data_IF_672735903976
#
_entry.id   IF_672735903976
#
_cell.length_a   1.000
_cell.length_b   1.000
_cell.length_c   1.000
_cell.angle_alpha   90.00
_cell.angle_beta   90.00
_cell.angle_gamma   90.00
#
_symmetry.space_group_name_H-M   'P 1'
#
loop_
_entity.id
_entity.type
_entity.pdbx_description
1 polymer ?
#
# COMPACT_ATOMS: atom_id res chain seq x y z
N UNK A 1 -17.16 8.15 16.54
CA UNK A 1 -16.09 7.38 16.97
C UNK A 1 -15.90 6.93 18.32
N UNK A 2 -15.37 6.09 18.55
CA UNK A 2 -15.24 5.06 20.17
C UNK A 2 -14.01 5.62 20.33
N UNK A 3 -14.45 6.42 21.55
CA UNK A 3 -13.16 7.44 22.77
C UNK A 3 -12.54 6.04 23.46
N UNK A 4 -13.09 4.82 23.51
CA UNK A 4 -11.85 4.04 24.53
C UNK A 4 -11.42 3.27 23.64
N UNK A 5 -11.55 3.25 22.32
CA UNK A 5 -10.52 2.95 21.12
C UNK A 5 -9.67 3.75 20.90
N UNK A 6 -9.91 4.97 20.74
CA UNK A 6 -8.96 6.30 20.87
C UNK A 6 -7.77 6.55 21.37
N UNK A 7 -8.33 6.38 22.71
CA UNK A 7 -7.46 6.19 23.87
C UNK A 7 -6.20 4.97 23.98
N UNK A 8 -7.13 3.70 23.47
CA UNK A 8 -6.36 2.60 23.15
C UNK A 8 -5.03 3.27 21.90
N UNK A 9 -5.52 3.37 20.67
CA UNK A 9 -5.08 3.78 19.68
C UNK A 9 -3.66 4.71 19.99
N UNK A 10 -3.80 5.84 20.74
CA UNK A 10 -2.74 7.06 21.55
C UNK A 10 -1.61 5.97 21.66
N UNK A 11 -1.76 4.21 22.42
CA UNK A 11 -0.82 3.96 23.01
C UNK A 11 0.07 2.78 21.53
N UNK A 12 -1.22 2.69 20.90
CA UNK A 12 -0.55 2.11 19.56
C UNK A 12 0.38 2.64 18.96
N UNK A 13 -0.10 3.89 18.46
CA UNK A 13 0.74 5.12 18.07
C UNK A 13 2.12 5.18 18.55
N UNK A 14 2.32 5.55 19.93
CA UNK A 14 3.51 5.68 20.52
C UNK A 14 4.24 4.48 20.51
N UNK A 15 4.00 3.22 20.21
CA UNK A 15 4.69 1.41 20.24
C UNK A 15 4.98 1.97 18.85
N UNK A 16 4.02 2.53 17.66
CA UNK A 16 4.75 1.82 16.57
C UNK A 16 5.85 3.24 15.91
N UNK A 17 5.98 4.47 16.79
CA UNK A 17 6.71 5.36 16.14
C UNK A 17 8.37 5.14 17.03
N UNK A 18 8.51 4.13 18.53
CA UNK A 18 9.83 3.20 18.93
C UNK A 18 10.56 2.23 18.39
N UNK A 19 9.42 1.36 17.66
CA UNK A 19 9.82 0.37 16.88
C UNK A 19 10.94 0.38 15.53
N UNK A 20 11.68 -0.23 15.39
CA UNK A 20 12.64 -0.58 14.54
C UNK A 20 12.04 -0.55 13.06
N UNK A 21 12.33 -0.69 12.01
CA UNK A 21 12.03 -0.91 10.65
C UNK A 21 11.10 -2.23 10.71
N UNK A 22 12.22 -3.23 10.95
CA UNK A 22 11.78 -4.99 11.09
C UNK A 22 10.64 -5.00 11.92
N UNK A 23 10.59 -4.47 12.97
CA UNK A 23 9.46 -4.58 14.08
C UNK A 23 7.94 -4.11 13.06
N UNK A 24 7.85 -2.94 12.64
CA UNK A 24 7.10 -2.42 11.75
C UNK A 24 6.82 -3.56 10.63
N UNK A 25 7.58 -3.45 9.90
CA UNK A 25 7.24 -4.73 9.01
C UNK A 25 6.38 -5.96 9.04
N UNK A 26 7.07 -6.93 10.77
CA UNK A 26 6.65 -7.72 10.70
C UNK A 26 5.07 -7.53 11.16
N UNK A 27 5.00 -6.14 12.07
CA UNK A 27 2.98 -6.13 12.44
C UNK A 27 2.58 -5.44 11.59
N UNK A 28 2.67 -4.72 10.59
CA UNK A 28 2.17 -4.52 9.23
C UNK A 28 2.28 -5.49 8.11
N UNK A 29 3.19 -6.00 7.77
CA UNK A 29 2.72 -7.23 7.03
C UNK A 29 1.41 -8.20 6.79
N UNK A 30 0.82 -8.31 8.66
CA UNK A 30 -0.52 -9.20 9.36
C UNK A 30 -1.34 -8.31 8.35
N UNK A 31 -1.13 -7.26 8.75
CA UNK A 31 -2.42 -6.24 9.00
C UNK A 31 -2.23 -5.83 7.38
N UNK A 32 -1.30 -5.36 6.50
CA UNK A 32 -1.82 -5.13 5.42
C UNK A 32 -1.83 -6.19 4.27
N UNK A 33 -1.80 -7.00 4.95
CA UNK A 33 -2.37 -8.75 4.04
C UNK A 33 -3.56 -8.12 4.18
N UNK A 34 -4.23 -8.54 5.32
CA UNK A 34 -5.60 -8.65 6.08
C UNK A 34 -6.22 -7.53 5.01
N UNK A 35 -5.85 -6.33 5.21
CA UNK A 35 -7.14 -5.30 4.25
C UNK A 35 -6.88 -5.25 2.52
N UNK A 36 -5.15 -5.96 2.16
CA UNK A 36 -5.25 -6.50 0.41
C UNK A 36 -6.59 -7.65 0.51
N UNK A 37 -6.84 -8.81 1.01
CA UNK A 37 -7.36 -9.70 0.90
C UNK A 37 -9.14 -9.62 0.93
N UNK A 38 -9.17 -8.53 1.62
CA UNK A 38 -10.72 -8.31 1.63
C UNK A 38 -11.34 -7.21 0.58
N UNK A 39 -10.70 -6.92 -0.37
CA UNK A 39 -11.15 -6.58 -1.71
C UNK A 39 -9.84 -6.27 -2.82
N UNK A 40 -8.68 -5.50 -2.25
CA UNK A 40 -7.72 -4.87 -3.33
C UNK A 40 -7.21 -6.16 -4.11
N UNK A 41 -6.89 -7.20 -3.60
CA UNK A 41 -6.05 -8.65 -3.96
C UNK A 41 -7.43 -8.71 -5.36
N UNK A 42 -8.44 -9.04 -4.91
CA UNK A 42 -9.22 -9.64 -6.53
C UNK A 42 -9.14 -8.63 -7.47
N UNK A 43 -9.64 -7.50 -7.09
CA UNK A 43 -9.43 -6.04 -7.99
C UNK A 43 -8.23 -6.37 -8.71
N UNK A 44 -6.94 -6.46 -8.33
CA UNK A 44 -5.70 -6.21 -8.89
C UNK A 44 -5.37 -7.84 -9.63
N UNK A 45 -6.17 -8.92 -8.85
CA UNK A 45 -6.02 -10.38 -10.03
C UNK A 45 -6.67 -10.23 -11.19
N UNK A 46 -7.91 -9.55 -11.34
CA UNK A 46 -8.54 -9.58 -12.24
C UNK A 46 -8.60 -8.69 -13.62
N UNK A 47 -7.39 -7.26 -12.84
CA UNK A 47 -7.31 -6.32 -13.84
C UNK A 47 -5.95 -7.39 -14.66
N UNK A 48 -5.15 -7.82 -13.37
CA UNK A 48 -3.47 -8.34 -14.03
C UNK A 48 -4.12 -9.52 -15.26
N UNK A 49 -5.19 -10.27 -14.73
CA UNK A 49 -5.59 -11.33 -15.81
C UNK A 49 -6.19 -10.85 -16.92
N UNK A 50 -7.07 -9.40 -16.90
CA UNK A 50 -7.47 -8.86 -17.99
C UNK A 50 -6.21 -8.67 -19.21
N UNK A 51 -5.26 -8.08 -18.60
CA UNK A 51 -4.01 -7.96 -19.57
C UNK A 51 -3.31 -8.73 -19.68
N UNK A 52 -3.44 -10.36 -19.63
CA UNK A 52 -2.90 -11.48 -19.55
C UNK A 52 -1.45 -11.50 -18.90
N UNK A 53 -1.29 -10.69 -17.77
CA UNK A 53 -0.16 -10.99 -16.97
C UNK A 53 1.11 -9.67 -17.53
N UNK A 54 0.58 -8.79 -18.25
CA UNK A 54 1.15 -7.64 -18.78
C UNK A 54 1.49 -6.53 -17.79
N UNK A 55 2.70 -6.41 -16.80
CA UNK A 55 2.19 -4.69 -16.01
C UNK A 55 2.54 -4.28 -16.54
N UNK A 56 2.87 -3.82 -17.66
CA UNK A 56 2.94 -2.48 -18.15
C UNK A 56 1.62 -2.12 -18.49
N UNK A 57 0.67 -3.18 -19.57
CA UNK A 57 -0.70 -3.32 -19.45
C UNK A 57 -1.61 -2.86 -18.15
N UNK A 58 -1.14 -3.56 -17.13
CA UNK A 58 -1.43 -4.13 -16.03
C UNK A 58 -1.80 -1.82 -15.42
N UNK A 59 -0.27 -1.30 -15.36
CA UNK A 59 -0.36 0.12 -15.31
C UNK A 59 -0.85 1.15 -15.82
N UNK A 60 -1.37 0.78 -17.04
CA UNK A 60 -2.02 1.57 -17.60
C UNK A 60 -3.52 1.60 -17.58
N UNK A 61 -4.07 0.05 -17.52
CA UNK A 61 -5.44 0.20 -16.63
C UNK A 61 -5.91 0.44 -15.38
N UNK A 62 -5.06 0.87 -14.43
CA UNK A 62 -5.08 0.90 -13.02
C UNK A 62 -5.44 2.31 -13.46
N UNK A 63 -5.09 3.43 -14.16
CA UNK A 63 -5.28 4.97 -14.35
C UNK A 63 -6.74 4.64 -14.43
N UNK A 64 -7.89 3.86 -15.16
CA UNK A 64 -9.14 4.18 -14.98
C UNK A 64 -9.89 3.85 -13.31
N UNK A 65 -9.22 3.46 -12.58
CA UNK A 65 -9.52 3.56 -10.77
C UNK A 65 -9.83 4.76 -10.07
N UNK A 66 -10.76 4.97 -9.77
CA UNK A 66 -10.99 6.29 -9.30
C UNK A 66 -10.22 6.34 -7.60
N UNK A 67 -9.20 7.90 -7.84
CA UNK A 67 -8.24 7.95 -6.59
C UNK A 67 -6.91 7.31 -7.05
N UNK A 68 -6.59 6.53 -7.79
CA UNK A 68 -5.54 5.40 -7.99
C UNK A 68 -4.72 6.07 -9.43
N UNK A 69 -3.26 6.04 -9.36
CA UNK A 69 -2.63 6.14 -10.39
C UNK A 69 -1.39 5.48 -11.09
N UNK A 70 -1.13 5.59 -11.36
CA UNK A 70 0.46 3.93 -12.38
C UNK A 70 0.60 5.01 -13.42
N UNK A 71 1.93 5.39 -12.96
CA UNK A 71 2.85 5.45 -13.88
C UNK A 71 4.14 4.35 -14.24
N UNK A 72 4.49 3.76 -15.84
CA UNK A 72 5.64 3.23 -16.69
C UNK A 72 6.49 4.01 -15.90
N UNK A 73 7.99 3.96 -15.32
CA UNK A 73 8.87 4.06 -14.94
C UNK A 73 10.23 3.86 -15.89
N UNK A 74 10.10 2.40 -15.80
CA UNK A 74 11.13 1.59 -16.49
C UNK A 74 10.14 0.37 -17.21
N UNK A 75 9.99 0.11 -18.60
CA UNK A 75 9.11 -1.00 -18.54
C UNK A 75 9.07 -2.16 -18.59
N UNK A 76 8.56 -2.89 -17.86
CA UNK A 76 8.73 -4.39 -17.26
C UNK A 76 9.19 -4.48 -16.07
N UNK A 77 9.97 -3.56 -15.62
CA UNK A 77 10.51 -3.30 -14.18
C UNK A 77 10.32 -2.34 -13.58
N UNK A 78 10.22 -1.02 -13.82
CA UNK A 78 10.19 -0.45 -12.97
C UNK A 78 8.49 0.81 -12.82
N UNK A 79 7.72 1.04 -11.68
CA UNK A 79 6.35 1.90 -11.72
C UNK A 79 6.35 2.39 -10.61
N UNK A 80 5.78 3.44 -10.96
CA UNK A 80 5.11 4.13 -9.48
C UNK A 80 3.47 3.92 -9.58
N UNK A 81 3.00 3.90 -8.15
CA UNK A 81 1.26 3.64 -7.55
C UNK A 81 1.58 5.07 -7.02
N UNK A 82 0.55 5.51 -7.37
CA UNK A 82 -0.36 6.76 -6.60
C UNK A 82 -1.47 6.89 -6.06
N UNK A 83 -1.50 7.08 -4.92
CA UNK A 83 -3.67 7.05 -4.30
C UNK A 83 -3.22 8.99 -3.82
N UNK A 84 -4.49 9.69 -4.14
CA UNK A 84 -4.54 11.12 -4.30
C UNK A 84 -5.44 11.20 -2.99
N UNK A 85 -6.27 10.11 -2.20
CA UNK A 85 -6.49 9.97 -0.70
C UNK A 85 -6.12 9.42 -0.04
N UNK A 86 -6.07 9.10 1.27
CA UNK A 86 -5.91 8.27 2.28
C UNK A 86 -7.52 7.06 2.15
N UNK A 87 -7.28 5.94 1.94
CA UNK A 87 -8.19 5.20 2.14
C UNK A 87 -8.44 4.27 2.97
N UNK A 88 -7.10 4.16 4.23
CA UNK A 88 -7.28 3.74 5.39
C UNK A 88 -8.14 4.09 6.14
N UNK A 89 -9.26 3.18 6.87
CA UNK A 89 -10.09 3.37 7.53
C UNK A 89 -9.73 4.00 9.07
N UNK A 90 -8.60 3.55 9.60
CA UNK A 90 -8.03 3.89 11.04
C UNK A 90 -7.77 5.61 10.77
N UNK A 91 -7.07 5.64 9.68
CA UNK A 91 -6.96 7.58 9.49
C UNK A 91 -8.28 8.14 9.31
N UNK A 92 -8.95 7.89 8.32
CA UNK A 92 -10.32 8.19 8.03
C UNK A 92 -11.46 8.58 9.21
N UNK A 93 -11.57 7.54 9.83
CA UNK A 93 -12.05 7.55 11.35
C UNK A 93 -11.66 8.05 12.78
N UNK A 94 -10.29 8.85 12.72
CA UNK A 94 -9.57 9.70 13.04
C UNK A 94 -8.80 8.73 14.24
N UNK A 95 -8.53 7.49 14.39
CA UNK A 95 -8.08 6.36 15.39
C UNK A 95 -6.46 6.73 15.59
N UNK A 96 -5.70 6.52 14.04
CA UNK A 96 -4.62 6.98 13.92
C UNK A 96 -4.13 7.48 13.10
N UNK A 97 -2.94 8.52 13.30
CA UNK A 97 -2.84 9.84 12.50
C UNK A 97 -1.06 9.54 12.02
N UNK A 98 -0.56 8.81 12.62
CA UNK A 98 0.90 8.74 12.58
C UNK A 98 1.32 8.07 11.26
N UNK A 99 2.35 8.94 11.14
CA UNK A 99 3.07 8.53 9.54
C UNK A 99 3.66 7.21 9.44
N UNK A 100 3.92 6.73 10.82
CA UNK A 100 4.40 5.05 10.69
C UNK A 100 3.28 4.20 10.60
N UNK A 101 1.97 4.51 10.28
CA UNK A 101 1.00 3.58 9.67
C UNK A 101 0.97 3.37 8.44
N UNK A 102 1.73 4.32 7.44
CA UNK A 102 1.55 3.77 6.08
C UNK A 102 2.73 3.00 5.58
N UNK A 103 3.15 2.52 6.74
CA UNK A 103 4.14 1.10 6.30
C UNK A 103 3.08 -0.05 6.08
N UNK A 104 1.89 0.24 6.45
CA UNK A 104 0.65 -0.83 6.18
C UNK A 104 0.54 -0.87 4.95
N UNK A 105 0.20 0.60 4.07
CA UNK A 105 -0.11 0.57 2.90
C UNK A 105 1.12 -0.34 1.76
N UNK A 106 2.39 0.02 2.26
CA UNK A 106 3.79 -0.59 1.33
C UNK A 106 3.61 -1.94 1.78
N UNK A 107 3.45 -2.47 2.93
CA UNK A 107 3.38 -3.89 3.18
C UNK A 107 1.77 -4.95 2.11
N UNK A 108 0.59 -3.79 2.28
CA UNK A 108 -0.20 -4.24 1.27
C UNK A 108 -0.08 -4.41 -0.35
N UNK A 109 0.59 -3.25 -0.53
CA UNK A 109 1.87 -3.42 -1.44
C UNK A 109 2.51 -4.54 -2.36
N UNK A 110 3.22 -4.49 -1.08
CA UNK A 110 4.07 -5.99 -1.94
C UNK A 110 3.29 -7.36 -1.60
N UNK A 111 2.07 -7.65 -0.63
CA UNK A 111 1.89 -8.52 -0.57
C UNK A 111 0.79 -8.86 -2.32
N UNK A 112 0.36 -7.35 -2.72
CA UNK A 112 -0.64 -8.00 -3.72
C UNK A 112 0.02 -8.08 -4.71
N UNK A 113 1.30 -7.77 -4.97
CA UNK A 113 2.24 -7.42 -6.43
C UNK A 113 2.97 -8.72 -6.17
N UNK A 114 3.07 -9.60 -5.19
CA UNK A 114 4.01 -10.90 -5.00
C UNK A 114 2.79 -12.19 -5.04
N UNK A 115 1.35 -11.86 -5.12
CA UNK A 115 0.35 -12.65 -5.63
C UNK A 115 -0.17 -12.60 -6.55
N UNK A 116 0.21 -11.55 -7.72
CA UNK A 116 -0.21 -11.39 -9.01
C UNK A 116 1.20 -11.52 -10.08
N UNK A 117 2.34 -11.93 -9.17
CA UNK A 117 3.78 -11.56 -10.29
C UNK A 117 4.54 -13.05 -9.53
N UNK A 118 3.99 -14.42 -8.86
CA UNK A 118 4.26 -15.18 -7.70
C UNK A 118 5.85 -15.16 -8.24
N UNK A 119 5.93 -15.76 -9.50
CA UNK A 119 7.67 -15.94 -10.13
C UNK A 119 8.45 -14.25 -10.14
N UNK A 120 8.54 -13.38 -9.57
CA UNK A 120 9.03 -11.96 -9.69
C UNK A 120 9.03 -11.88 -8.17
N UNK A 121 10.47 -11.25 -7.71
CA UNK A 121 10.78 -10.51 -6.40
C UNK A 121 10.32 -9.17 -6.44
N UNK A 122 9.13 -8.63 -5.33
CA UNK A 122 8.64 -7.52 -5.45
C UNK A 122 9.77 -6.46 -4.50
N UNK A 123 10.26 -5.34 -5.43
CA UNK A 123 10.84 -4.25 -4.18
C UNK A 123 9.95 -3.38 -4.06
N UNK A 124 9.40 -2.89 -2.88
CA UNK A 124 8.51 -1.20 -2.57
C UNK A 124 8.87 -0.56 -1.71
N UNK A 125 9.37 1.08 -2.19
CA UNK A 125 9.78 1.66 -1.45
C UNK A 125 9.08 2.87 -1.19
N UNK A 126 8.77 3.68 -0.32
CA UNK A 126 7.30 4.75 0.23
C UNK A 126 8.33 5.88 -0.26
N UNK A 127 7.74 6.62 -1.23
CA UNK A 127 9.11 7.86 -1.25
C UNK A 127 8.07 8.95 -0.94
N UNK A 128 6.40 8.96 -0.92
CA UNK A 128 5.68 9.94 -0.06
C UNK A 128 4.21 9.69 0.17
N UNK A 129 3.74 10.05 1.61
CA UNK A 129 2.46 9.98 1.94
C UNK A 129 1.66 11.42 2.68
N UNK A 130 0.31 10.99 2.43
CA UNK A 130 -0.61 12.58 3.08
C UNK A 130 -0.12 12.32 4.56
N UNK A 131 -0.11 11.35 5.20
CA UNK A 131 0.17 11.46 6.81
C UNK A 131 2.04 11.72 7.03
N UNK A 132 2.40 11.91 6.04
CA UNK A 132 3.82 12.76 6.10
C UNK A 132 3.93 14.17 5.47
N UNK A 133 2.07 14.75 5.28
CA UNK A 133 2.55 16.28 4.97
C UNK A 133 2.65 16.36 2.95
N UNK A 134 2.51 15.12 2.57
CA UNK A 134 2.60 15.31 1.23
C UNK A 134 1.28 15.36 0.50
N UNK A 135 0.56 15.76 -0.75
CA UNK A 135 -0.43 15.74 -1.14
C UNK A 135 -1.10 14.99 -1.99
N UNK A 136 -0.92 13.68 -2.18
CA UNK A 136 -0.72 12.51 -2.19
C UNK A 136 -0.01 11.25 -1.71
N UNK A 137 -0.49 10.11 -1.68
CA UNK A 137 0.67 8.87 -1.89
C UNK A 137 1.65 8.48 -2.71
N UNK A 138 2.78 8.27 -2.99
CA UNK A 138 3.59 7.73 -3.85
C UNK A 138 4.54 6.28 -3.51
N UNK A 139 4.34 5.45 -3.88
CA UNK A 139 5.33 4.03 -4.12
C UNK A 139 5.35 3.71 -4.99
N UNK A 140 7.21 3.65 -5.22
CA UNK A 140 8.02 3.08 -6.04
C UNK A 140 8.07 1.72 -5.73
N UNK A 141 7.64 0.54 -7.13
CA UNK A 141 7.49 -0.38 -7.61
C UNK A 141 8.60 -1.16 -7.98
N UNK A 142 9.43 -2.08 -7.74
CA UNK A 142 10.78 -2.62 -8.73
C UNK A 142 10.54 -4.14 -8.67
N UNK A 143 10.33 -4.35 -9.75
CA UNK A 143 10.39 -5.97 -10.25
C UNK A 143 11.33 -6.66 -10.55
N UNK A 144 11.65 -7.64 -10.34
CA UNK A 144 12.87 -8.26 -10.25
C UNK A 144 12.87 -9.99 -10.90
N UNK A 145 13.52 -10.01 -11.79
CA UNK A 145 13.16 -11.71 -12.40
C UNK A 145 14.45 -12.89 -11.36
#
# INVERSE_FOLDING_TARGET
>A
MDENLKYWFKGFENAIAHMGQQERESLFGECGKNCADRWVLNLYKNLYNKVNGDMDLFFKEINGAEGVKGEIVEPGKKYSLFFKKCTCGLHNEGYVNSPHLCECSRQSIIYVFNSITPNKKVDVALCSTILRGGDECEFSITMHD
#
